data_IF_633244075136
#
_entry.id   IF_633244075136
#
_cell.length_a   1.000
_cell.length_b   1.000
_cell.length_c   1.000
_cell.angle_alpha   90.00
_cell.angle_beta   90.00
_cell.angle_gamma   90.00
#
_symmetry.space_group_name_H-M   'P 1'
#
loop_
_entity.id
_entity.type
_entity.pdbx_description
1 polymer ?
#
# COMPACT_ATOMS: atom_id res chain seq x y z
N UNK A 1 -31.39 5.49 12.47
CA UNK A 1 -31.44 7.07 12.94
C UNK A 1 -30.44 7.38 14.10
N UNK A 2 -29.28 8.07 13.63
CA UNK A 2 -28.09 8.76 13.83
C UNK A 2 -28.04 10.22 14.29
N UNK A 3 -28.73 10.49 15.05
CA UNK A 3 -28.29 12.13 15.45
C UNK A 3 -26.67 12.61 15.41
N UNK A 4 -25.96 13.32 14.61
CA UNK A 4 -24.82 14.30 14.05
C UNK A 4 -25.34 15.57 14.45
N UNK A 5 -25.08 15.89 15.49
CA UNK A 5 -25.06 17.30 16.09
C UNK A 5 -23.75 17.91 15.75
N UNK A 6 -23.89 18.72 14.42
CA UNK A 6 -22.83 19.82 13.82
C UNK A 6 -22.95 21.02 15.03
N UNK A 7 -21.95 21.53 15.92
CA UNK A 7 -21.84 22.79 16.28
C UNK A 7 -20.78 23.35 15.63
N UNK A 8 -21.04 24.56 15.07
CA UNK A 8 -20.73 25.59 14.47
C UNK A 8 -20.10 26.61 15.68
N UNK A 9 -19.21 26.71 15.37
CA UNK A 9 -18.84 27.87 16.35
C UNK A 9 -17.77 28.55 15.59
N UNK A 10 -18.62 30.11 15.46
CA UNK A 10 -18.35 31.48 15.24
C UNK A 10 -17.58 32.49 15.45
N UNK A 11 -16.20 32.25 15.38
CA UNK A 11 -15.38 33.62 16.19
C UNK A 11 -15.82 34.90 15.69
N UNK A 12 -16.43 35.14 16.80
CA UNK A 12 -16.71 36.85 17.05
C UNK A 12 -15.12 37.44 17.27
N UNK A 13 -14.85 38.22 16.28
CA UNK A 13 -13.49 39.43 17.07
C UNK A 13 -14.05 40.33 17.71
N UNK A 14 -13.44 40.99 18.96
CA UNK A 14 -13.83 42.26 19.70
C UNK A 14 -12.92 42.63 19.91
N UNK A 15 -12.37 43.71 19.82
CA UNK A 15 -11.11 44.35 19.62
C UNK A 15 -10.28 44.81 21.29
N UNK A 16 -9.26 44.39 21.13
CA UNK A 16 -8.30 45.20 22.42
C UNK A 16 -7.80 46.67 21.91
N UNK A 17 -8.06 47.57 23.09
CA UNK A 17 -7.87 49.18 22.76
C UNK A 17 -6.63 49.15 23.16
N UNK A 18 -5.80 50.06 22.33
CA UNK A 18 -4.37 50.20 22.66
C UNK A 18 -4.56 51.46 24.00
N UNK A 19 -3.59 51.15 25.10
CA UNK A 19 -3.83 52.10 25.99
C UNK A 19 -1.99 52.30 26.20
N UNK A 20 -1.55 53.76 25.02
CA UNK A 20 -0.15 53.89 25.79
C UNK A 20 -0.36 54.90 26.88
N UNK A 21 0.95 54.39 27.65
CA UNK A 21 1.69 55.17 28.55
C UNK A 21 2.91 55.22 28.93
N UNK A 22 3.94 56.69 28.79
CA UNK A 22 5.15 56.71 28.47
C UNK A 22 5.95 56.53 29.67
N UNK A 23 7.07 55.58 29.81
CA UNK A 23 7.91 55.55 31.18
C UNK A 23 8.96 55.09 31.06
N UNK A 24 10.01 55.46 30.59
CA UNK A 24 11.31 55.68 31.21
C UNK A 24 11.99 54.24 31.26
N UNK A 25 13.18 54.06 30.35
CA UNK A 25 14.60 52.83 30.46
C UNK A 25 14.74 53.20 32.06
N UNK A 26 15.54 52.17 32.70
CA UNK A 26 16.66 52.24 33.31
C UNK A 26 17.11 50.16 33.62
N UNK A 27 18.56 50.21 32.85
CA UNK A 27 18.91 49.15 32.54
C UNK A 27 19.14 48.00 33.95
N UNK A 28 18.37 46.75 33.76
CA UNK A 28 19.19 46.45 35.39
C UNK A 28 19.31 44.48 34.10
N UNK A 29 20.02 44.07 34.18
CA UNK A 29 20.27 43.01 33.09
C UNK A 29 19.12 41.91 33.78
N UNK A 30 18.80 40.82 32.91
CA UNK A 30 17.80 39.29 32.70
C UNK A 30 18.66 38.65 31.90
N UNK A 31 19.10 37.59 32.51
CA UNK A 31 19.63 36.33 31.41
C UNK A 31 18.91 35.97 30.81
N UNK A 32 19.01 36.26 29.67
CA UNK A 32 18.52 35.20 28.31
C UNK A 32 18.92 34.18 28.59
N UNK A 33 18.43 33.33 29.57
CA UNK A 33 18.24 32.04 29.18
C UNK A 33 17.46 31.28 28.31
N UNK A 34 17.95 30.25 27.21
CA UNK A 34 17.96 29.93 26.01
C UNK A 34 15.57 29.69 26.56
N UNK A 35 15.43 30.02 25.94
CA UNK A 35 13.70 29.35 26.21
C UNK A 35 13.85 27.98 25.37
N UNK A 36 13.86 27.42 26.49
CA UNK A 36 13.49 26.17 26.28
C UNK A 36 12.65 25.69 24.96
N UNK A 37 13.02 24.97 24.21
CA UNK A 37 12.59 24.67 23.27
C UNK A 37 11.82 23.23 23.85
N UNK A 38 10.52 23.26 24.42
CA UNK A 38 9.82 21.95 25.18
C UNK A 38 9.83 21.08 24.38
N UNK A 39 10.77 19.93 24.63
CA UNK A 39 10.98 18.72 23.68
C UNK A 39 10.08 18.65 22.98
N UNK A 40 9.41 18.51 21.61
CA UNK A 40 8.72 18.29 21.21
C UNK A 40 8.70 16.48 21.00
N UNK A 41 7.88 15.67 21.22
CA UNK A 41 7.40 14.19 21.45
C UNK A 41 7.89 13.94 20.01
N UNK A 42 9.10 13.18 20.13
CA UNK A 42 9.25 12.70 18.57
C UNK A 42 8.84 11.52 18.38
N UNK A 43 7.89 11.61 17.70
CA UNK A 43 7.40 10.52 17.36
C UNK A 43 7.71 9.85 15.75
N UNK A 44 8.22 8.01 16.20
CA UNK A 44 8.69 7.36 15.20
C UNK A 44 7.07 6.61 14.53
N UNK A 45 7.79 6.52 13.32
CA UNK A 45 6.80 5.71 12.79
C UNK A 45 7.71 4.60 11.33
N UNK A 46 7.48 3.50 11.84
CA UNK A 46 7.63 2.47 10.65
C UNK A 46 6.85 1.53 10.11
N UNK A 47 6.70 1.27 8.87
CA UNK A 47 5.58 0.47 8.26
C UNK A 47 6.32 -0.56 6.94
N UNK A 48 5.97 -1.70 7.86
CA UNK A 48 6.62 -2.91 6.79
C UNK A 48 5.49 -3.45 6.39
N UNK A 49 5.97 -4.27 5.03
CA UNK A 49 6.75 -3.74 4.44
C UNK A 49 6.64 -2.22 3.69
N UNK A 50 7.72 -1.77 3.30
CA UNK A 50 8.08 -0.33 3.10
C UNK A 50 7.72 -0.29 1.44
N UNK A 51 7.25 -1.36 0.54
CA UNK A 51 6.41 -0.96 -0.43
C UNK A 51 5.78 -2.36 -0.09
N UNK A 52 4.42 -2.29 -1.64
CA UNK A 52 3.53 -3.08 -2.01
C UNK A 52 3.49 -3.31 -3.14
N UNK A 53 3.81 -4.80 -3.93
CA UNK A 53 3.70 -5.03 -5.30
C UNK A 53 2.95 -6.07 -5.29
N UNK A 54 1.82 -6.32 -5.84
CA UNK A 54 1.26 -7.25 -6.38
C UNK A 54 1.23 -7.32 -7.79
N UNK A 55 0.66 -9.20 -8.09
CA UNK A 55 0.64 -9.24 -9.44
C UNK A 55 -0.75 -9.20 -10.05
N UNK A 56 -0.94 -9.33 -11.12
CA UNK A 56 -2.35 -9.19 -11.37
C UNK A 56 -4.02 -10.01 -11.05
N UNK A 57 -3.18 -11.30 -10.36
CA UNK A 57 -4.33 -11.57 -9.36
C UNK A 57 -5.02 -11.08 -8.73
N UNK A 58 -5.88 -11.60 -7.67
CA UNK A 58 -6.30 -11.13 -6.09
C UNK A 58 -5.56 -11.41 -5.14
N UNK A 59 -5.00 -10.55 -4.62
CA UNK A 59 -3.76 -10.90 -3.63
C UNK A 59 -3.95 -10.06 -2.42
N UNK A 60 -3.50 -10.67 -1.16
CA UNK A 60 -3.53 -10.02 -0.16
C UNK A 60 -1.92 -9.67 0.42
N UNK A 61 -1.59 -8.88 1.01
CA UNK A 61 -0.44 -8.58 1.66
C UNK A 61 -0.81 -8.01 2.98
N UNK A 62 0.15 -8.40 4.40
CA UNK A 62 -0.42 -8.52 5.59
C UNK A 62 1.12 -6.83 5.87
N UNK A 63 0.59 -5.61 6.35
CA UNK A 63 1.49 -4.46 6.50
C UNK A 63 1.34 -4.41 8.16
N UNK A 64 2.31 -4.51 9.03
CA UNK A 64 2.69 -3.74 9.62
C UNK A 64 3.08 -2.34 10.54
N UNK A 65 2.85 -1.59 11.14
CA UNK A 65 2.87 -0.22 11.70
C UNK A 65 3.10 -0.47 13.17
N UNK A 66 4.60 0.15 13.21
CA UNK A 66 5.15 0.40 14.50
C UNK A 66 5.28 1.81 14.54
N UNK A 67 4.82 2.01 15.80
CA UNK A 67 4.94 3.29 16.38
C UNK A 67 5.03 3.33 17.89
N UNK A 68 5.86 4.40 18.21
CA UNK A 68 5.19 4.82 19.83
C UNK A 68 4.20 6.82 20.01
N UNK A 69 3.53 6.67 18.87
CA UNK A 69 2.53 7.56 19.14
C UNK A 69 1.05 6.91 19.39
N UNK A 70 0.29 7.64 19.79
CA UNK A 70 -0.71 7.54 20.53
C UNK A 70 -2.08 7.14 19.70
N UNK A 71 -1.92 7.75 18.56
CA UNK A 71 -2.76 6.99 17.19
C UNK A 71 -1.94 7.63 15.96
N UNK A 72 -2.50 6.72 15.14
CA UNK A 72 -1.96 6.27 13.08
C UNK A 72 -3.36 6.06 12.34
N UNK A 73 -2.89 6.77 11.42
CA UNK A 73 -4.03 6.54 10.48
C UNK A 73 -3.82 6.58 8.89
N UNK A 74 -4.05 6.13 7.68
CA UNK A 74 -3.77 5.97 6.81
C UNK A 74 -4.46 7.17 5.52
N UNK A 75 -4.25 6.90 4.40
CA UNK A 75 -5.18 8.09 3.22
C UNK A 75 -4.41 7.10 2.14
N UNK A 76 -4.97 7.10 1.06
CA UNK A 76 -4.97 6.74 -0.56
C UNK A 76 -5.41 6.86 -1.42
N UNK A 77 -4.47 6.92 -2.88
CA UNK A 77 -4.93 7.19 -3.78
C UNK A 77 -5.40 6.27 -4.84
N UNK A 78 -6.06 4.50 -3.99
CA UNK A 78 -5.89 3.15 -4.90
C UNK A 78 -7.47 2.91 -4.75
N UNK A 79 -8.10 3.20 -5.36
CA UNK A 79 -9.56 2.84 -6.10
C UNK A 79 -9.51 1.26 -6.08
N UNK A 80 -8.46 0.88 -6.66
CA UNK A 80 -8.49 -0.95 -6.85
C UNK A 80 -7.68 -1.27 -5.71
N UNK A 81 -7.41 -0.77 -4.43
CA UNK A 81 -6.76 -1.52 -3.10
C UNK A 81 -7.93 -1.38 -1.83
N UNK A 82 -8.14 -2.84 -1.21
CA UNK A 82 -8.99 -2.59 -0.20
C UNK A 82 -7.94 -2.51 0.93
N UNK A 83 -8.53 -1.92 1.81
CA UNK A 83 -7.56 -1.81 3.11
C UNK A 83 -8.57 -2.31 4.41
N UNK A 84 -7.55 -3.05 5.19
CA UNK A 84 -8.72 -3.50 6.41
C UNK A 84 -7.56 -3.50 7.50
N UNK A 85 -8.41 -3.03 8.61
CA UNK A 85 -7.53 -2.50 9.77
C UNK A 85 -7.45 -4.03 11.01
N UNK A 86 -6.15 -4.41 10.87
CA UNK A 86 -5.50 -5.34 11.88
C UNK A 86 -4.93 -5.07 12.94
N UNK A 87 -5.11 -6.07 14.02
CA UNK A 87 -4.17 -5.68 15.36
C UNK A 87 -3.08 -5.13 15.11
N UNK A 88 -2.28 -5.15 14.45
CA UNK A 88 -0.60 -4.48 14.45
C UNK A 88 -0.79 -4.18 12.98
N UNK A 89 -2.02 -3.45 12.44
CA UNK A 89 -1.58 -2.44 11.39
C UNK A 89 -2.82 -3.00 10.01
N UNK A 90 -2.33 -2.91 9.18
CA UNK A 90 -3.66 -3.69 8.09
C UNK A 90 -3.19 -4.75 7.27
N UNK A 91 -4.01 -5.30 6.67
CA UNK A 91 -4.15 -5.87 5.70
C UNK A 91 -4.58 -5.35 3.82
N UNK A 92 -3.92 -5.44 2.92
CA UNK A 92 -3.98 -4.73 1.85
C UNK A 92 -4.50 -5.71 1.10
N UNK A 93 -5.69 -5.65 0.24
CA UNK A 93 -5.68 -6.94 -0.79
C UNK A 93 -5.83 -5.90 -2.19
N UNK A 94 -5.05 -6.50 -2.87
CA UNK A 94 -5.18 -5.64 -4.56
C UNK A 94 -6.13 -6.45 -5.24
N UNK A 95 -7.32 -5.88 -6.02
CA UNK A 95 -8.52 -6.59 -6.83
C UNK A 95 -7.62 -7.00 -8.32
N UNK A 96 -8.16 -8.47 -8.62
CA UNK A 96 -7.74 -8.68 -9.92
C UNK A 96 -7.65 -7.74 -10.87
N UNK A 97 -6.67 -7.83 -11.81
CA UNK A 97 -6.09 -7.06 -13.14
C UNK A 97 -6.16 -7.47 -14.25
N UNK A 98 -6.72 -6.61 -15.07
CA UNK A 98 -6.87 -7.29 -16.89
C UNK A 98 -6.38 -6.32 -17.76
N UNK A 99 -5.62 -4.95 -16.74
CA UNK A 99 -4.96 -3.89 -17.84
C UNK A 99 -3.66 -4.38 -18.59
N UNK A 100 -2.79 -3.40 -19.72
CA UNK A 100 -1.58 -3.84 -20.17
C UNK A 100 -0.76 -3.21 -19.46
N UNK A 101 -0.95 -2.70 -18.83
CA UNK A 101 0.52 -1.63 -17.93
C UNK A 101 -0.14 -1.48 -16.91
N UNK A 102 1.14 -2.26 -16.40
CA UNK A 102 1.42 -1.92 -14.58
C UNK A 102 1.14 -0.72 -14.25
N UNK A 103 -0.40 -0.77 -13.22
CA UNK A 103 -1.08 0.26 -12.30
C UNK A 103 -0.19 0.62 -10.92
N UNK A 104 -0.46 1.93 -10.61
CA UNK A 104 0.58 2.20 -9.83
C UNK A 104 0.19 3.13 -8.88
N UNK A 105 0.28 3.73 -7.20
CA UNK A 105 -0.83 4.34 -6.57
C UNK A 105 0.57 4.81 -5.10
N UNK A 106 0.01 5.46 -4.17
CA UNK A 106 0.60 6.10 -3.34
C UNK A 106 -0.45 5.41 -1.77
N UNK A 107 0.15 4.74 -0.73
CA UNK A 107 -0.90 4.79 0.49
C UNK A 107 0.18 5.60 1.75
N UNK A 108 -0.02 5.94 2.44
CA UNK A 108 0.24 7.30 3.28
C UNK A 108 -0.39 6.81 4.56
N UNK A 109 0.86 6.30 5.55
CA UNK A 109 0.36 5.79 7.00
C UNK A 109 1.08 7.32 7.74
N UNK A 110 0.29 7.52 8.29
CA UNK A 110 0.74 8.90 9.27
C UNK A 110 0.55 8.55 11.31
N UNK A 111 1.15 9.21 11.65
CA UNK A 111 0.68 9.60 13.12
C UNK A 111 0.69 10.81 14.02
N UNK A 112 -0.57 11.09 14.58
CA UNK A 112 -1.04 12.19 14.71
C UNK A 112 -0.97 12.09 16.50
N UNK A 113 -0.18 13.44 16.64
CA UNK A 113 0.16 13.81 18.29
C UNK A 113 -1.16 13.86 19.11
N UNK A 114 -0.78 13.56 20.60
CA UNK A 114 -1.91 14.89 21.32
C UNK A 114 -2.13 15.28 20.94
N UNK A 115 -1.78 16.54 20.30
CA UNK A 115 -1.97 17.72 19.77
C UNK A 115 -3.47 17.81 18.87
N UNK A 116 -3.34 16.48 17.87
CA UNK A 116 -3.89 16.55 17.09
C UNK A 116 -2.86 16.99 15.47
N UNK A 117 -1.53 17.38 15.86
CA UNK A 117 -1.13 17.57 14.54
C UNK A 117 -0.64 16.18 13.82
N UNK A 118 -0.18 15.90 12.61
CA UNK A 118 0.71 14.85 12.10
C UNK A 118 2.26 14.99 12.37
N UNK A 119 2.69 14.31 12.76
CA UNK A 119 3.93 14.15 13.56
C UNK A 119 4.79 13.15 12.60
N UNK A 120 4.54 12.05 12.45
CA UNK A 120 5.49 11.21 11.39
C UNK A 120 4.30 10.69 10.40
N UNK A 121 4.96 10.69 9.22
CA UNK A 121 4.35 10.25 8.06
C UNK A 121 5.47 9.24 7.04
N UNK A 122 5.15 8.19 6.59
CA UNK A 122 5.47 6.88 5.41
C UNK A 122 4.63 6.67 4.34
N UNK A 123 5.15 7.24 3.20
CA UNK A 123 4.06 7.43 1.84
C UNK A 123 5.06 5.20 1.46
N UNK A 124 4.12 4.68 0.83
CA UNK A 124 4.43 3.40 0.51
C UNK A 124 3.64 3.42 -0.71
N UNK A 125 5.01 3.23 -1.53
CA UNK A 125 4.35 3.18 -2.66
C UNK A 125 4.06 1.74 -3.02
N UNK A 126 2.75 1.54 -4.01
CA UNK A 126 2.09 0.16 -4.38
C UNK A 126 1.90 0.03 -5.97
N UNK A 127 2.51 -0.86 -6.41
CA UNK A 127 2.08 -1.23 -7.49
C UNK A 127 1.36 -2.48 -7.83
N UNK A 128 0.96 -2.83 -8.76
CA UNK A 128 0.13 -3.78 -9.44
C UNK A 128 0.99 -4.30 -11.06
N UNK A 129 1.21 -5.70 -11.04
CA UNK A 129 1.90 -6.20 -12.79
C UNK A 129 0.62 -5.75 -13.86
N UNK A 130 0.41 -6.05 -14.93
CA UNK A 130 -0.11 -6.18 -15.75
C UNK A 130 0.09 -7.40 -15.95
N UNK A 131 -1.01 -8.68 -16.14
CA UNK A 131 -1.35 -9.57 -17.07
C UNK A 131 0.03 -10.45 -17.84
N UNK A 132 0.36 -9.73 -18.53
CA UNK A 132 1.24 -9.43 -19.59
C UNK A 132 2.86 -9.63 -18.94
N UNK A 133 2.80 -8.78 -18.00
CA UNK A 133 4.36 -8.64 -17.35
C UNK A 133 4.74 -9.79 -16.49
N UNK A 134 5.52 -11.13 -16.74
CA UNK A 134 6.23 -11.83 -16.07
C UNK A 134 6.80 -11.03 -14.60
N UNK A 135 7.20 -11.37 -13.41
CA UNK A 135 7.90 -11.16 -12.51
C UNK A 135 9.22 -11.40 -12.98
N UNK A 136 9.95 -10.35 -12.49
CA UNK A 136 11.93 -11.18 -12.38
C UNK A 136 11.64 -12.35 -11.94
N UNK A 137 12.55 -13.35 -12.50
CA UNK A 137 12.73 -14.83 -11.62
C UNK A 137 12.14 -15.98 -11.84
N UNK A 138 10.62 -15.51 -12.30
CA UNK A 138 9.69 -16.48 -12.76
C UNK A 138 9.70 -16.83 -14.11
N UNK A 139 8.96 -18.28 -14.00
CA UNK A 139 8.48 -18.85 -15.71
C UNK A 139 7.86 -17.79 -16.64
N UNK A 140 8.76 -17.53 -17.76
CA UNK A 140 8.00 -17.01 -18.85
C UNK A 140 7.33 -18.03 -19.96
N UNK A 141 6.61 -17.55 -20.22
CA UNK A 141 5.48 -18.06 -20.92
C UNK A 141 4.84 -17.00 -21.93
N UNK A 142 5.07 -17.58 -23.68
CA UNK A 142 5.02 -16.86 -24.55
C UNK A 142 3.36 -16.53 -25.17
N UNK A 143 3.09 -17.99 -24.45
CA UNK A 143 1.40 -18.23 -25.07
C UNK A 143 0.44 -17.89 -23.50
N UNK A 144 -0.06 -17.15 -23.73
CA UNK A 144 -1.35 -16.88 -22.56
C UNK A 144 -2.27 -18.27 -22.18
N UNK A 145 -2.85 -18.68 -23.02
CA UNK A 145 -3.67 -20.30 -22.78
C UNK A 145 -2.79 -20.82 -22.39
N UNK A 146 -1.49 -21.44 -22.50
CA UNK A 146 -0.29 -22.16 -21.59
C UNK A 146 -0.54 -21.32 -20.09
N UNK A 147 0.21 -20.19 -20.69
CA UNK A 147 0.15 -19.35 -18.98
C UNK A 147 -1.05 -19.77 -18.16
N UNK A 148 -2.20 -19.40 -18.69
CA UNK A 148 -3.68 -19.79 -17.40
C UNK A 148 -3.58 -21.17 -17.29
N UNK A 149 -3.25 -22.01 -17.99
CA UNK A 149 -3.44 -23.67 -17.66
C UNK A 149 -2.48 -23.93 -16.56
N UNK A 150 -1.09 -23.17 -16.68
CA UNK A 150 -0.16 -23.40 -15.47
C UNK A 150 -0.63 -22.94 -14.32
N UNK A 151 -0.89 -21.61 -14.48
CA UNK A 151 -1.64 -20.82 -13.19
C UNK A 151 -2.75 -21.76 -12.87
N UNK A 152 -3.98 -22.22 -13.51
CA UNK A 152 -5.11 -22.55 -12.95
C UNK A 152 -4.46 -24.03 -12.03
N UNK A 153 -3.44 -24.66 -12.30
CA UNK A 153 -3.00 -25.96 -11.65
C UNK A 153 -1.70 -25.80 -11.05
N UNK A 154 -0.81 -24.96 -10.83
CA UNK A 154 0.20 -25.40 -10.35
C UNK A 154 0.70 -23.97 -9.59
N UNK A 155 0.43 -22.72 -9.87
CA UNK A 155 0.36 -21.70 -8.84
C UNK A 155 -0.01 -22.10 -8.08
N UNK A 156 0.59 -21.95 -6.50
CA UNK A 156 0.60 -22.96 -5.01
C UNK A 156 0.12 -21.25 -4.29
N UNK A 157 1.24 -20.33 -4.81
CA UNK A 157 0.67 -19.49 -3.82
C UNK A 157 -0.44 -18.12 -4.09
N UNK A 158 -1.07 -18.74 -5.08
CA UNK A 158 -2.17 -17.69 -5.93
C UNK A 158 -1.45 -16.56 -6.59
N UNK A 159 -0.18 -16.65 -6.85
CA UNK A 159 0.66 -15.25 -6.64
C UNK A 159 0.41 -14.75 -8.49
N UNK A 160 0.05 -15.22 -9.72
CA UNK A 160 -0.53 -15.47 -10.57
C UNK A 160 1.01 -15.14 -11.57
N UNK A 161 2.14 -15.68 -10.94
CA UNK A 161 2.89 -16.06 -11.53
C UNK A 161 3.37 -17.78 -11.40
N UNK A 162 4.25 -18.22 -12.23
CA UNK A 162 4.73 -19.62 -12.13
C UNK A 162 6.26 -19.64 -11.42
N UNK A 163 6.92 -19.41 -10.18
CA UNK A 163 8.22 -19.66 -9.79
C UNK A 163 8.61 -21.24 -10.73
N UNK A 164 9.93 -21.09 -10.45
CA UNK A 164 10.84 -22.11 -11.23
C UNK A 164 10.48 -23.34 -10.25
N UNK A 165 10.22 -23.71 -8.90
CA UNK A 165 10.08 -24.20 -7.77
C UNK A 165 8.67 -25.19 -8.42
N UNK A 166 7.30 -24.35 -8.56
CA UNK A 166 6.21 -24.61 -9.29
C UNK A 166 6.20 -25.30 -10.35
N UNK A 167 6.94 -24.67 -11.01
CA UNK A 167 7.43 -25.96 -12.30
C UNK A 167 7.63 -26.75 -12.43
N UNK A 168 8.72 -27.06 -11.27
CA UNK A 168 9.27 -28.73 -11.18
C UNK A 168 8.51 -29.59 -10.42
N UNK A 169 7.50 -28.92 -10.19
CA UNK A 169 5.83 -29.90 -9.57
C UNK A 169 5.67 -30.70 -10.83
N UNK A 170 4.90 -30.04 -11.79
CA UNK A 170 4.64 -30.76 -12.83
C UNK A 170 5.51 -32.55 -13.48
N UNK A 171 4.53 -33.10 -12.88
CA UNK A 171 5.06 -34.46 -13.26
C UNK A 171 4.31 -34.38 -14.22
N UNK A 172 3.18 -34.72 -15.32
CA UNK A 172 2.73 -35.04 -16.35
C UNK A 172 1.76 -33.54 -16.83
N UNK A 173 1.65 -33.55 -18.39
CA UNK A 173 1.04 -32.15 -18.48
C UNK A 173 -0.11 -32.87 -19.32
N UNK A 174 -1.12 -32.91 -19.24
CA UNK A 174 -2.41 -32.74 -20.61
C UNK A 174 -2.75 -32.28 -21.26
N UNK A 175 -2.49 -31.95 -22.07
CA UNK A 175 -2.90 -30.16 -23.21
C UNK A 175 -3.41 -30.88 -24.13
N UNK A 176 -5.02 -30.07 -23.88
CA UNK A 176 -6.01 -30.63 -25.45
C UNK A 176 -6.55 -29.61 -25.75
N UNK A 177 -6.98 -30.12 -27.17
CA UNK A 177 -7.64 -28.34 -27.31
C UNK A 177 -8.85 -29.58 -28.29
N UNK A 178 -9.70 -28.67 -27.68
CA UNK A 178 -11.31 -29.43 -28.78
C UNK A 178 -11.70 -28.26 -29.44
N UNK A 179 -11.11 -28.60 -30.85
CA UNK A 179 -11.80 -27.80 -31.84
C UNK A 179 -13.25 -27.76 -31.91
N UNK A 180 -14.44 -28.12 -31.08
CA UNK A 180 -15.82 -27.81 -31.58
C UNK A 180 -16.24 -27.03 -30.06
N UNK A 181 -15.05 -26.47 -29.49
CA UNK A 181 -15.48 -25.25 -28.82
C UNK A 181 -14.91 -24.08 -28.88
N UNK A 182 -15.88 -23.49 -29.61
CA UNK A 182 -15.66 -21.94 -30.51
C UNK A 182 -14.83 -21.00 -29.46
N UNK A 183 -14.97 -20.99 -28.12
CA UNK A 183 -14.30 -20.48 -27.56
C UNK A 183 -12.54 -20.80 -26.82
N UNK A 184 -12.25 -22.23 -27.37
CA UNK A 184 -10.79 -22.71 -27.12
C UNK A 184 -10.06 -21.74 -27.95
N UNK A 185 -8.96 -21.09 -27.36
CA UNK A 185 -7.58 -20.48 -28.04
C UNK A 185 -6.73 -22.07 -28.00
N UNK A 186 -6.24 -21.80 -29.34
CA UNK A 186 -5.02 -23.32 -29.43
C UNK A 186 -3.60 -22.82 -28.59
N UNK A 187 -3.05 -23.45 -28.02
CA UNK A 187 -1.54 -23.11 -27.40
C UNK A 187 -0.52 -23.78 -28.75
N UNK A 188 -0.12 -22.16 -28.95
CA UNK A 188 0.64 -21.92 -29.93
C UNK A 188 2.59 -22.20 -29.39
N UNK A 189 2.91 -21.56 -28.20
CA UNK A 189 3.84 -22.42 -27.94
C UNK A 189 4.12 -22.68 -26.56
N UNK A 190 5.14 -23.65 -26.35
CA UNK A 190 5.24 -24.41 -24.96
C UNK A 190 6.25 -23.58 -24.29
N UNK A 191 7.09 -22.81 -24.62
CA UNK A 191 7.84 -21.79 -24.26
C UNK A 191 7.51 -21.79 -22.44
N UNK A 192 8.39 -21.68 -21.85
CA UNK A 192 8.57 -22.34 -19.95
C UNK A 192 8.13 -23.90 -19.70
N UNK A 193 7.99 -24.52 -20.36
CA UNK A 193 7.99 -26.32 -20.67
C UNK A 193 9.52 -26.34 -20.04
N UNK A 194 10.40 -26.03 -20.48
CA UNK A 194 11.60 -26.60 -19.96
C UNK A 194 12.35 -26.36 -18.50
N UNK A 195 11.55 -25.67 -17.76
CA UNK A 195 11.32 -25.51 -16.07
C UNK A 195 10.03 -27.07 -15.08
N UNK A 196 9.61 -27.48 -16.49
CA UNK A 196 9.30 -28.38 -16.18
C UNK A 196 9.86 -29.83 -15.94
N UNK A 197 9.86 -31.15 -14.49
CA UNK A 197 10.39 -31.87 -14.51
C UNK A 197 9.98 -32.64 -15.17
N UNK A 198 10.22 -32.66 -16.66
CA UNK A 198 9.57 -33.97 -17.71
C UNK A 198 10.00 -35.40 -17.23
#
# INVERSE_FOLDING_TARGET
>A
MKKLFFHLLTFVCAGFTLLLAPGCNDDEGEKTGPTGDEGKEIYSLSVTPDKLEFQSTKQTVEVTVTTNGPYWEYTDNISWLEIERTETGFSATAKAYSGNETRTGTLTVYVISESGDIAARQDIPVSQASPSETPEGMVVFDDSTFKNFMLSYYDQDYDGAISPEEALRVTELYLGFDEEDEEAVPITSLKGIEYCKT
#
